data_IF_505714640352
#
_entry.id   IF_505714640352
#
_cell.length_a   1.000
_cell.length_b   1.000
_cell.length_c   1.000
_cell.angle_alpha   90.00
_cell.angle_beta   90.00
_cell.angle_gamma   90.00
#
_symmetry.space_group_name_H-M   'P 1'
#
loop_
_entity.id
_entity.type
_entity.pdbx_description
1 polymer ?
#
# COMPACT_ATOMS: atom_id res chain seq x y z
N UNK A 1 5.55 11.71 -4.64
CA UNK A 1 5.68 10.36 -5.29
C UNK A 1 4.49 9.56 -4.39
N UNK A 2 4.66 9.51 -2.68
CA UNK A 2 3.77 9.29 -2.35
C UNK A 2 2.27 9.38 -2.04
N UNK A 3 2.70 10.87 -1.55
CA UNK A 3 1.01 11.76 -1.74
C UNK A 3 0.21 11.53 -2.55
N UNK A 4 0.72 11.19 -4.14
CA UNK A 4 0.26 10.77 -5.28
C UNK A 4 -0.74 9.65 -5.36
N UNK A 5 -0.24 8.35 -4.67
CA UNK A 5 -0.73 7.59 -4.71
C UNK A 5 -1.59 7.37 -3.68
N UNK A 6 -1.76 8.23 -2.03
CA UNK A 6 -2.62 7.69 -1.47
C UNK A 6 -3.90 8.60 -1.60
N UNK A 7 -3.47 9.97 -2.67
CA UNK A 7 -5.13 10.57 -2.79
C UNK A 7 -5.65 10.44 -3.75
N UNK A 8 -4.94 9.64 -4.92
CA UNK A 8 -5.43 9.27 -6.52
C UNK A 8 -5.85 7.47 -5.74
N UNK A 9 -5.78 7.21 -4.86
CA UNK A 9 -6.44 5.78 -4.14
C UNK A 9 -7.95 5.71 -4.30
N UNK A 10 -8.44 6.57 -4.03
CA UNK A 10 -10.19 6.44 -3.87
C UNK A 10 -10.91 6.66 -5.24
N UNK A 11 -10.18 7.34 -6.02
CA UNK A 11 -10.77 7.65 -7.07
C UNK A 11 -10.23 6.96 -8.19
N UNK A 12 -8.96 6.19 -8.68
CA UNK A 12 -8.85 5.25 -9.48
C UNK A 12 -9.19 3.70 -9.38
N UNK A 13 -9.92 3.55 -8.61
CA UNK A 13 -10.45 1.97 -8.00
C UNK A 13 -11.73 2.29 -8.08
N UNK A 14 -12.61 2.71 -8.55
CA UNK A 14 -13.83 2.53 -8.91
C UNK A 14 -14.27 1.72 -8.02
N UNK A 15 -14.58 1.41 -6.56
CA UNK A 15 -14.89 0.36 -6.51
C UNK A 15 -16.25 0.74 -5.55
N UNK A 16 -17.50 0.22 -6.52
CA UNK A 16 -18.59 -0.36 -6.28
C UNK A 16 -18.46 -1.97 -5.71
N UNK A 17 -18.63 -3.03 -4.67
CA UNK A 17 -18.37 -3.56 -4.45
C UNK A 17 -19.80 -4.83 -4.83
N UNK A 18 -18.75 -4.92 -6.91
CA UNK A 18 -19.65 -5.24 -7.68
C UNK A 18 -19.75 -6.96 -7.54
N UNK A 19 -21.01 -7.11 -6.81
CA UNK A 19 -21.49 -8.40 -6.68
C UNK A 19 -21.16 -9.54 -7.60
N UNK A 20 -21.23 -9.12 -8.85
CA UNK A 20 -20.82 -10.13 -9.44
C UNK A 20 -19.55 -10.59 -10.23
N UNK A 21 -18.68 -9.88 -9.74
CA UNK A 21 -17.27 -9.80 -9.58
C UNK A 21 -16.93 -10.89 -8.44
N UNK A 22 -17.35 -10.43 -7.48
CA UNK A 22 -17.17 -11.47 -6.19
C UNK A 22 -17.91 -12.84 -5.88
N UNK A 23 -18.98 -12.57 -6.83
CA UNK A 23 -19.70 -14.17 -6.72
C UNK A 23 -18.39 -14.96 -7.88
N UNK A 24 -17.80 -14.33 -9.11
CA UNK A 24 -17.34 -14.93 -9.78
C UNK A 24 -15.59 -15.25 -9.39
N UNK A 25 -15.51 -14.16 -8.41
CA UNK A 25 -14.15 -14.45 -7.58
C UNK A 25 -13.91 -15.96 -7.24
N UNK A 26 -14.95 -15.93 -6.26
CA UNK A 26 -15.39 -16.98 -4.96
C UNK A 26 -15.43 -18.30 -6.13
N UNK A 27 -16.16 -18.42 -6.77
CA UNK A 27 -16.61 -19.73 -7.82
C UNK A 27 -15.31 -19.85 -8.57
N UNK A 28 -14.31 -18.87 -9.15
CA UNK A 28 -13.15 -19.60 -9.70
C UNK A 28 -12.22 -19.23 -9.08
N UNK A 29 -12.03 -19.14 -7.71
CA UNK A 29 -10.65 -19.51 -7.31
C UNK A 29 -10.90 -19.51 -5.89
N UNK A 30 -11.80 -19.86 -4.66
CA UNK A 30 -12.20 -20.60 -3.76
C UNK A 30 -11.67 -21.62 -3.30
N UNK A 31 -10.78 -22.32 -2.42
CA UNK A 31 -10.41 -23.84 -2.69
C UNK A 31 -9.26 -23.88 -3.76
N UNK A 32 -9.23 -23.28 -4.38
CA UNK A 32 -7.78 -23.70 -5.72
C UNK A 32 -6.75 -23.67 -4.76
N UNK A 33 -5.66 -24.74 -5.57
CA UNK A 33 -4.19 -24.92 -5.41
C UNK A 33 -3.62 -23.21 -5.69
N UNK A 34 -3.12 -22.97 -4.66
CA UNK A 34 -1.98 -21.69 -5.06
C UNK A 34 -2.97 -20.34 -4.85
N UNK A 35 -4.18 -20.75 -4.12
CA UNK A 35 -5.21 -19.53 -3.79
C UNK A 35 -5.33 -19.34 -2.45
N UNK A 36 -4.95 -19.78 -1.41
CA UNK A 36 -5.02 -20.46 -0.44
C UNK A 36 -5.20 -18.90 0.65
N UNK A 37 -4.72 -17.80 -0.12
CA UNK A 37 -5.17 -16.52 0.93
C UNK A 37 -6.55 -16.18 0.35
N UNK A 38 -6.62 -16.64 -0.30
CA UNK A 38 -8.17 -15.38 -1.05
C UNK A 38 -9.08 -16.83 -0.37
N UNK A 39 -9.13 -18.23 -0.16
CA UNK A 39 -9.51 -19.17 0.94
C UNK A 39 -10.05 -18.97 2.28
N UNK A 40 -8.50 -18.56 2.64
CA UNK A 40 -8.57 -18.20 3.60
C UNK A 40 -9.80 -16.69 4.41
N UNK A 41 -9.09 -16.06 3.05
CA UNK A 41 -9.58 -14.33 3.68
C UNK A 41 -11.47 -14.68 3.20
N UNK A 42 -11.69 -15.65 2.66
CA UNK A 42 -13.35 -15.78 2.45
C UNK A 42 -13.50 -16.36 3.98
N UNK A 43 -13.02 -17.64 4.02
CA UNK A 43 -13.18 -18.55 5.36
C UNK A 43 -13.69 -17.29 6.86
N UNK A 44 -12.36 -16.69 6.90
CA UNK A 44 -12.49 -15.61 8.38
C UNK A 44 -13.38 -14.83 7.68
N UNK A 45 -14.16 -14.35 6.55
CA UNK A 45 -15.11 -13.43 6.82
C UNK A 45 -16.75 -13.72 7.02
N UNK A 46 -16.74 -15.09 6.76
CA UNK A 46 -17.69 -15.83 7.41
C UNK A 46 -17.67 -16.43 8.46
N UNK A 47 -16.84 -17.24 9.04
CA UNK A 47 -16.72 -17.72 10.74
C UNK A 47 -16.39 -15.94 11.15
N UNK A 48 -16.62 -14.71 10.78
CA UNK A 48 -16.60 -13.84 11.78
C UNK A 48 -17.53 -12.74 11.46
N UNK A 49 -18.03 -12.81 9.96
CA UNK A 49 -19.58 -12.39 10.13
C UNK A 49 -20.97 -13.32 10.47
N UNK A 50 -20.87 -14.54 10.63
CA UNK A 50 -21.83 -15.52 10.46
C UNK A 50 -22.19 -15.66 8.96
N UNK A 51 -21.85 -15.71 7.74
CA UNK A 51 -22.63 -15.55 6.69
C UNK A 51 -21.91 -16.22 5.59
N UNK A 52 -22.93 -17.15 4.89
CA UNK A 52 -22.41 -18.04 3.72
C UNK A 52 -22.55 -17.72 2.33
N UNK A 53 -21.51 -17.95 1.70
CA UNK A 53 -21.35 -17.31 0.30
C UNK A 53 -21.40 -16.17 -0.05
N UNK A 54 -21.10 -15.65 -1.32
CA UNK A 54 -21.23 -14.02 -1.32
C UNK A 54 -22.82 -13.71 -1.45
N UNK A 55 -23.61 -14.11 -2.38
CA UNK A 55 -24.91 -13.38 -2.63
C UNK A 55 -25.54 -14.60 -2.05
N UNK A 56 -25.45 -16.01 -1.90
CA UNK A 56 -25.98 -17.16 -1.66
C UNK A 56 -25.40 -18.55 -1.17
N UNK A 57 -26.07 -19.09 -0.50
CA UNK A 57 -24.82 -20.74 -0.80
C UNK A 57 -24.88 -21.40 -1.79
N UNK A 58 -25.54 -21.23 -2.55
CA UNK A 58 -25.38 -21.80 -3.89
C UNK A 58 -24.06 -21.21 -4.82
N UNK A 59 -23.92 -20.52 -4.45
CA UNK A 59 -22.27 -19.75 -4.73
C UNK A 59 -21.32 -20.85 -5.35
N UNK A 60 -21.26 -21.87 -3.86
CA UNK A 60 -20.20 -22.67 -4.03
C UNK A 60 -21.14 -24.18 -4.62
N UNK A 61 -22.18 -24.23 -5.01
CA UNK A 61 -22.46 -25.81 -6.18
C UNK A 61 -22.17 -25.40 -7.29
N UNK A 62 -21.36 -23.87 -8.09
CA UNK A 62 -20.97 -23.90 -9.57
C UNK A 62 -19.90 -23.73 -9.00
N UNK A 63 -19.28 -23.93 -7.84
CA UNK A 63 -17.74 -23.20 -7.89
C UNK A 63 -16.81 -24.54 -8.18
N UNK A 64 -15.15 -23.95 -8.75
CA UNK A 64 -14.71 -24.67 -9.01
C UNK A 64 -14.34 -25.75 -7.65
N UNK A 65 -14.40 -25.11 -6.29
CA UNK A 65 -13.98 -25.93 -5.36
C UNK A 65 -14.56 -27.48 -5.71
N UNK A 66 -16.49 -27.64 -5.65
CA UNK A 66 -17.07 -28.18 -5.63
C UNK A 66 -17.39 -29.35 -6.71
N UNK A 67 -17.17 -28.39 -8.34
CA UNK A 67 -16.49 -29.42 -9.64
C UNK A 67 -15.64 -30.04 -9.54
N UNK A 68 -14.70 -29.55 -9.19
CA UNK A 68 -13.10 -30.45 -9.45
C UNK A 68 -12.90 -31.13 -7.98
N UNK A 69 -13.79 -30.82 -7.02
CA UNK A 69 -13.73 -31.91 -5.50
C UNK A 69 -12.35 -31.56 -5.01
N UNK A 70 -11.80 -30.54 -4.98
CA UNK A 70 -10.85 -29.58 -4.03
C UNK A 70 -10.93 -29.80 -2.62
N UNK A 71 -12.40 -29.85 -2.48
CA UNK A 71 -12.69 -30.20 -1.15
C UNK A 71 -12.82 -31.31 -0.34
N UNK A 72 -12.10 -31.72 -0.30
CA UNK A 72 -11.38 -33.25 -0.11
C UNK A 72 -12.89 -34.36 0.89
N UNK A 73 -14.05 -33.60 0.72
CA UNK A 73 -15.50 -34.58 1.47
C UNK A 73 -16.27 -33.95 0.44
N UNK A 74 -17.48 -34.16 -0.07
CA UNK A 74 -18.68 -33.67 -0.82
C UNK A 74 -19.36 -33.12 -0.29
N UNK A 75 -18.70 -31.84 0.69
CA UNK A 75 -19.32 -31.34 1.68
C UNK A 75 -20.21 -30.24 0.62
N UNK A 76 -21.38 -29.95 1.05
CA UNK A 76 -22.80 -28.39 0.53
C UNK A 76 -21.91 -27.52 0.36
N UNK A 77 -21.07 -26.80 1.47
CA UNK A 77 -20.51 -25.68 1.95
C UNK A 77 -19.36 -26.18 2.77
N UNK A 78 -17.91 -24.78 2.44
CA UNK A 78 -17.31 -24.93 3.71
C UNK A 78 -17.85 -25.22 4.79
N UNK A 79 -17.27 -25.63 5.90
CA UNK A 79 -17.10 -25.87 7.52
C UNK A 79 -17.53 -24.37 7.73
N UNK A 80 -16.51 -23.25 7.33
CA UNK A 80 -16.87 -21.90 8.07
C UNK A 80 -18.34 -21.25 7.58
N UNK A 81 -18.65 -21.84 7.35
CA UNK A 81 -20.36 -21.37 6.45
C UNK A 81 -21.56 -22.05 7.63
N UNK A 82 -20.83 -23.44 8.52
CA UNK A 82 -21.24 -24.00 10.35
C UNK A 82 -21.27 -23.11 11.07
N UNK A 83 -22.38 -23.17 12.28
CA UNK A 83 -22.19 -22.64 13.52
C UNK A 83 -21.03 -23.14 14.20
N UNK A 84 -20.42 -22.72 14.47
CA UNK A 84 -18.95 -23.66 15.04
C UNK A 84 -18.83 -23.39 16.84
N UNK A 85 -17.94 -24.32 17.09
CA UNK A 85 -17.93 -24.54 18.95
C UNK A 85 -16.70 -23.74 18.95
N UNK A 86 -16.19 -23.63 18.40
CA UNK A 86 -14.62 -23.20 18.74
C UNK A 86 -14.12 -22.09 18.27
N UNK A 87 -15.33 -20.94 18.03
CA UNK A 87 -15.32 -19.51 18.13
C UNK A 87 -15.14 -18.98 19.25
N UNK A 88 -13.66 -19.19 19.68
CA UNK A 88 -13.19 -18.94 21.22
C UNK A 88 -11.53 -18.77 20.83
N UNK A 89 -11.34 -19.30 19.61
CA UNK A 89 -9.86 -20.05 19.41
C UNK A 89 -10.04 -18.54 18.58
N UNK A 90 -8.75 -18.13 18.25
CA UNK A 90 -8.54 -16.90 17.53
C UNK A 90 -8.25 -17.08 15.81
N UNK A 91 -7.74 -18.82 15.37
CA UNK A 91 -7.26 -19.54 14.21
C UNK A 91 -8.77 -20.24 14.05
N UNK A 92 -9.95 -20.19 14.22
CA UNK A 92 -11.16 -20.82 14.69
C UNK A 92 -11.48 -20.96 12.66
N UNK A 93 -11.21 -20.06 11.87
CA UNK A 93 -11.55 -19.73 10.82
C UNK A 93 -10.28 -20.56 9.65
N UNK A 94 -9.68 -21.22 10.18
CA UNK A 94 -8.91 -22.35 9.66
C UNK A 94 -8.66 -23.28 10.15
N UNK A 95 -8.98 -23.92 10.98
CA UNK A 95 -10.00 -25.19 11.68
C UNK A 95 -11.07 -25.05 12.26
N UNK A 96 -11.96 -24.82 11.35
CA UNK A 96 -13.33 -24.76 11.76
C UNK A 96 -13.68 -26.20 12.45
N UNK A 97 -14.60 -26.04 13.50
CA UNK A 97 -15.29 -27.17 14.34
C UNK A 97 -16.78 -27.13 13.79
N UNK A 98 -17.27 -27.79 13.75
CA UNK A 98 -19.26 -27.30 13.82
C UNK A 98 -19.32 -28.07 15.02
N UNK A 99 -20.37 -27.37 15.33
CA UNK A 99 -21.51 -27.98 16.69
C UNK A 99 -21.99 -29.06 16.01
N UNK A 100 -22.83 -29.08 14.92
CA UNK A 100 -22.97 -30.22 14.07
C UNK A 100 -22.68 -30.53 12.56
N UNK A 101 -21.54 -31.36 12.01
CA UNK A 101 -21.40 -31.33 10.98
C UNK A 101 -21.83 -31.79 9.92
N UNK A 102 -22.93 -32.79 10.28
CA UNK A 102 -23.94 -33.26 9.40
C UNK A 102 -25.11 -33.01 9.13
N UNK A 103 -25.06 -32.22 10.80
CA UNK A 103 -26.63 -31.56 10.15
C UNK A 103 -26.52 -30.27 9.49
N UNK A 104 -25.14 -29.51 9.76
CA UNK A 104 -24.87 -28.16 9.04
C UNK A 104 -24.37 -28.71 7.55
N UNK A 105 -24.38 -30.04 7.29
CA UNK A 105 -23.94 -30.20 5.75
C UNK A 105 -25.27 -31.28 5.15
N UNK A 106 -26.53 -30.71 5.67
CA UNK A 106 -28.34 -31.25 5.19
C UNK A 106 -28.33 -30.01 3.98
N UNK A 107 -28.81 -30.93 2.82
CA UNK A 107 -29.11 -30.24 1.68
C UNK A 107 -30.68 -29.66 2.25
N UNK A 108 -31.62 -29.95 3.26
CA UNK A 108 -33.24 -29.47 3.61
C UNK A 108 -32.65 -28.27 4.57
N UNK A 109 -33.61 -27.72 4.34
CA UNK A 109 -33.52 -25.84 5.38
C UNK A 109 -33.78 -26.24 6.37
N UNK A 110 -35.07 -26.94 6.83
CA UNK A 110 -35.66 -27.33 8.43
C UNK A 110 -34.62 -28.07 8.76
N UNK A 111 -33.44 -28.87 8.39
CA UNK A 111 -32.67 -29.52 9.38
C UNK A 111 -31.26 -28.88 9.26
N UNK A 112 -30.50 -28.20 8.42
CA UNK A 112 -29.46 -27.09 8.64
C UNK A 112 -29.94 -25.68 9.13
N UNK A 113 -31.10 -25.01 9.02
CA UNK A 113 -30.99 -24.01 9.41
C UNK A 113 -30.84 -23.11 10.95
N UNK A 114 -30.54 -23.87 11.96
CA UNK A 114 -30.16 -23.35 13.23
C UNK A 114 -28.04 -24.12 13.18
N UNK A 115 -27.96 -24.81 12.63
CA UNK A 115 -26.71 -25.21 12.33
C UNK A 115 -25.86 -24.78 10.94
N UNK A 116 -26.14 -23.59 10.04
CA UNK A 116 -25.58 -23.01 8.74
C UNK A 116 -26.04 -21.91 8.78
N UNK A 117 -24.96 -20.52 8.46
CA UNK A 117 -25.81 -19.45 8.19
C UNK A 117 -25.92 -19.42 7.00
N UNK A 118 -26.96 -18.83 7.20
CA UNK A 118 -27.80 -18.49 5.37
C UNK A 118 -27.69 -17.25 4.66
N UNK A 119 -27.46 -16.33 5.26
CA UNK A 119 -27.45 -14.77 5.11
C UNK A 119 -25.93 -14.57 4.36
N UNK A 120 -26.16 -13.77 2.88
CA UNK A 120 -25.18 -13.46 2.23
C UNK A 120 -23.79 -12.64 3.02
N UNK A 121 -22.54 -13.17 2.81
CA UNK A 121 -21.94 -11.99 3.47
C UNK A 121 -21.04 -10.49 2.31
N UNK A 122 -21.94 -10.72 1.40
CA UNK A 122 -21.76 -9.13 0.44
C UNK A 122 -22.40 -8.12 1.42
N UNK A 123 -23.92 -8.57 2.02
CA UNK A 123 -24.39 -7.41 2.76
C UNK A 123 -23.50 -6.87 4.10
N UNK A 124 -22.56 -7.52 5.12
CA UNK A 124 -21.53 -7.53 5.79
C UNK A 124 -20.14 -7.01 4.95
N UNK A 125 -19.65 -7.61 3.91
CA UNK A 125 -18.72 -6.87 3.34
C UNK A 125 -18.91 -5.35 3.15
N UNK A 126 -20.05 -4.70 2.47
CA UNK A 126 -20.37 -3.92 2.16
C UNK A 126 -20.50 -2.73 3.29
N UNK A 127 -21.30 -3.16 4.33
CA UNK A 127 -21.40 -2.38 5.28
C UNK A 127 -19.81 -2.13 6.25
N UNK A 128 -19.31 -3.31 6.47
CA UNK A 128 -17.54 -3.03 7.24
C UNK A 128 -16.84 -2.20 5.87
N UNK A 129 -17.33 -2.16 4.58
CA UNK A 129 -15.87 -1.64 3.76
C UNK A 129 -16.52 -0.18 4.07
N UNK A 130 -17.69 0.22 3.82
CA UNK A 130 -17.91 1.79 4.12
C UNK A 130 -17.14 2.42 5.62
N UNK A 131 -17.61 1.67 6.62
CA UNK A 131 -17.22 2.03 8.03
C UNK A 131 -15.79 2.34 7.46
N UNK A 132 -14.89 1.23 7.27
CA UNK A 132 -13.60 1.49 7.38
C UNK A 132 -12.99 1.99 5.94
N UNK A 133 -13.58 2.82 5.13
CA UNK A 133 -13.08 3.80 3.80
C UNK A 133 -13.10 4.89 4.75
N UNK A 134 -14.59 5.25 5.48
CA UNK A 134 -14.42 6.77 6.00
C UNK A 134 -12.92 7.29 6.77
N UNK A 135 -12.74 5.92 7.82
CA UNK A 135 -11.34 6.33 8.80
C UNK A 135 -10.52 6.05 8.03
N UNK A 136 -9.34 5.27 7.18
CA UNK A 136 -9.29 5.75 5.94
C UNK A 136 -9.16 6.85 5.36
N UNK A 137 -9.86 6.94 4.80
CA UNK A 137 -10.17 8.74 4.53
C UNK A 137 -10.00 9.84 5.63
N UNK A 138 -10.18 9.70 6.33
CA UNK A 138 -10.02 10.84 7.81
C UNK A 138 -8.87 10.96 7.68
N UNK A 139 -8.34 9.70 7.85
CA UNK A 139 -6.37 9.97 8.42
C UNK A 139 -5.87 9.99 7.11
N UNK A 140 -5.93 9.76 6.09
CA UNK A 140 -5.52 10.65 4.88
C UNK A 140 -5.45 11.91 4.98
N UNK A 141 -6.90 12.55 5.20
CA UNK A 141 -6.92 13.92 5.28
C UNK A 141 -5.72 15.02 6.25
N UNK A 142 -5.77 13.96 7.56
CA UNK A 142 -4.87 14.32 8.55
C UNK A 142 -3.36 14.35 8.35
N UNK A 143 -3.00 13.42 7.58
CA UNK A 143 -1.62 13.08 6.78
C UNK A 143 -1.20 13.98 5.92
N UNK A 144 -2.09 14.49 4.79
CA UNK A 144 -2.13 15.63 4.01
C UNK A 144 -2.00 16.74 4.47
N UNK A 145 -2.81 17.45 5.77
CA UNK A 145 -2.76 18.50 6.77
C UNK A 145 -1.75 18.89 7.41
N UNK A 146 -0.88 17.34 7.67
CA UNK A 146 0.37 17.60 8.61
C UNK A 146 1.77 18.07 7.78
N UNK A 147 1.17 17.19 6.44
CA UNK A 147 2.43 17.67 5.29
C UNK A 147 1.99 19.38 4.55
N UNK A 148 0.81 19.91 4.75
CA UNK A 148 0.77 21.19 4.15
C UNK A 148 1.76 22.01 5.32
N UNK A 149 1.45 21.65 6.32
CA UNK A 149 1.74 22.69 7.57
C UNK A 149 3.36 22.52 7.70
N UNK A 150 4.20 21.58 7.46
CA UNK A 150 5.94 21.24 7.32
C UNK A 150 6.09 22.03 6.60
N UNK A 151 5.94 21.61 4.87
CA UNK A 151 6.07 22.84 4.08
C UNK A 151 5.99 24.35 4.24
N UNK A 152 5.08 24.79 4.94
CA UNK A 152 4.80 26.04 5.05
C UNK A 152 5.46 26.37 6.22
N UNK A 153 6.09 25.73 7.07
CA UNK A 153 7.10 25.86 7.79
C UNK A 153 8.21 25.90 7.86
N UNK A 154 8.66 24.96 6.30
CA UNK A 154 10.18 25.03 6.04
C UNK A 154 10.14 26.24 5.41
N UNK A 155 9.01 26.53 4.54
CA UNK A 155 9.04 27.76 3.21
C UNK A 155 9.25 29.62 3.73
N UNK A 156 8.43 29.41 5.11
CA UNK A 156 8.55 30.70 6.16
C UNK A 156 9.34 30.58 6.97
N UNK A 157 10.44 30.00 7.30
CA UNK A 157 11.66 29.58 8.00
C UNK A 157 12.77 30.18 7.16
N UNK A 158 12.41 30.11 5.73
CA UNK A 158 13.84 30.42 4.61
C UNK A 158 13.25 31.84 4.22
N UNK A 159 12.14 32.01 3.89
CA UNK A 159 11.82 33.64 3.46
C UNK A 159 11.54 34.82 4.71
N UNK A 160 11.70 34.22 6.45
CA UNK A 160 12.13 34.82 7.53
C UNK A 160 14.07 34.80 7.67
N UNK A 161 14.79 33.93 6.80
CA UNK A 161 16.25 33.93 6.98
C UNK A 161 16.58 35.45 5.75
N UNK A 162 16.35 36.73 6.56
CA UNK A 162 16.79 37.78 6.34
C UNK A 162 17.74 37.88 5.05
N UNK A 163 17.96 38.61 4.27
CA UNK A 163 19.49 38.72 3.22
C UNK A 163 20.62 39.38 4.33
N UNK A 164 20.96 38.20 4.77
CA UNK A 164 22.33 38.72 5.82
C UNK A 164 23.08 37.87 5.45
N UNK A 165 23.01 37.04 4.18
CA UNK A 165 24.18 36.86 2.91
C UNK A 165 24.70 37.92 2.35
N UNK A 166 23.85 39.14 2.14
CA UNK A 166 24.23 40.51 1.58
C UNK A 166 25.16 41.47 2.03
N UNK A 167 25.11 41.35 3.49
CA UNK A 167 25.92 41.79 4.19
C UNK A 167 27.42 41.46 4.61
N UNK A 168 26.89 40.13 5.03
CA UNK A 168 28.88 39.71 5.22
C UNK A 168 29.62 39.34 3.79
N UNK A 169 28.99 39.93 2.78
CA UNK A 169 30.02 39.86 1.55
C UNK A 169 30.55 41.42 1.66
N UNK A 170 29.65 42.33 1.91
CA UNK A 170 30.37 43.49 1.86
C UNK A 170 30.88 44.08 3.06
N UNK A 171 31.25 43.28 4.49
CA UNK A 171 31.97 43.39 5.36
C UNK A 171 33.55 42.94 5.32
N UNK A 172 33.34 41.82 4.12
CA UNK A 172 34.89 41.10 3.78
C UNK A 172 35.52 41.76 2.69
N UNK A 173 34.95 42.60 2.45
CA UNK A 173 35.94 43.73 0.63
C UNK A 173 36.54 44.90 1.39
N UNK A 174 35.38 45.57 2.58
CA UNK A 174 36.39 46.57 3.32
C UNK A 174 37.42 46.53 4.59
N UNK A 175 37.99 45.06 4.15
CA UNK A 175 39.30 44.96 5.32
C UNK A 175 40.02 44.35 4.89
N UNK A 176 41.04 45.13 3.53
CA UNK A 176 42.13 45.07 2.81
C UNK A 176 42.92 46.10 2.95
N UNK A 177 43.98 46.86 3.33
CA UNK A 177 44.62 47.82 3.11
C UNK A 177 45.67 47.58 2.16
N UNK A 178 46.20 48.61 1.47
CA UNK A 178 47.45 48.38 0.07
C UNK A 178 48.48 48.10 0.80
N UNK A 179 49.34 47.32 0.11
CA UNK A 179 50.63 47.13 0.00
C UNK A 179 51.25 46.38 -0.77
N UNK A 180 51.90 47.63 -2.03
CA UNK A 180 53.00 47.15 -2.46
C UNK A 180 54.18 46.48 -1.75
N UNK A 181 55.29 45.66 -2.46
CA UNK A 181 55.85 45.45 -3.56
C UNK A 181 56.38 43.96 -3.71
N UNK A 182 56.61 44.01 -4.89
CA UNK A 182 57.66 42.49 -5.31
C UNK A 182 57.42 42.18 -6.91
N UNK A 183 57.90 43.04 -7.91
CA UNK A 183 58.13 42.09 -8.80
C UNK A 183 59.25 41.48 -9.32
N UNK A 184 58.75 39.89 -9.68
CA UNK A 184 59.39 39.01 -10.89
C UNK A 184 58.74 38.36 -11.66
N UNK A 185 58.35 39.67 -12.44
CA UNK A 185 59.13 39.28 -14.22
C UNK A 185 58.83 37.81 -14.89
N UNK A 186 57.38 37.85 -15.62
CA UNK A 186 57.18 36.93 -16.58
C UNK A 186 58.45 37.33 -17.93
N UNK A 187 59.47 36.42 -17.27
CA UNK A 187 60.23 36.51 -18.71
C UNK A 187 59.85 35.91 -19.80
N UNK A 188 59.51 36.43 -21.33
CA UNK A 188 58.91 35.30 -22.10
C UNK A 188 59.95 34.61 -22.84
N UNK A 189 60.08 33.54 -22.98
CA UNK A 189 60.66 32.43 -23.40
C UNK A 189 61.55 32.71 -25.46
N UNK A 190 60.87 33.84 -25.71
CA UNK A 190 61.90 34.20 -27.18
C UNK A 190 62.73 34.93 -27.42
N UNK A 191 62.98 35.41 -25.93
CA UNK A 191 63.87 36.59 -26.34
C UNK A 191 65.39 35.83 -26.39
N UNK A 192 65.65 34.55 -25.53
CA UNK A 192 67.02 34.35 -24.86
C UNK A 192 67.86 33.50 -25.94
N UNK A 193 67.25 32.86 -27.08
CA UNK A 193 67.93 32.09 -27.97
C UNK A 193 68.75 32.60 -29.22
N UNK A 194 68.15 34.02 -29.42
CA UNK A 194 69.35 35.07 -30.54
C UNK A 194 70.16 35.39 -30.13
N UNK A 195 69.79 36.07 -28.93
CA UNK A 195 71.65 36.35 -28.58
C UNK A 195 72.44 35.67 -28.25
N UNK A 196 72.17 34.30 -27.74
CA UNK A 196 73.33 33.41 -28.18
C UNK A 196 74.10 32.87 -29.34
N UNK A 197 73.06 33.23 -30.18
CA UNK A 197 73.74 33.08 -31.70
C UNK A 197 74.42 33.52 -32.17
N UNK A 198 74.02 34.94 -31.69
CA UNK A 198 75.25 36.45 -31.98
C UNK A 198 76.56 36.36 -31.56
N UNK A 199 76.70 35.88 -30.33
CA UNK A 199 77.72 36.19 -30.02
C UNK A 199 79.02 35.01 -30.01
N UNK A 200 78.38 33.73 -30.65
CA UNK A 200 79.62 32.78 -31.31
C UNK A 200 79.98 33.20 -32.85
N UNK A 201 79.38 34.19 -33.61
CA UNK A 201 79.91 34.33 -34.95
C UNK A 201 81.45 35.65 -34.49
N UNK A 202 81.97 35.90 -32.96
CA UNK A 202 82.54 37.12 -32.97
C UNK A 202 83.67 36.75 -31.79
N UNK A 203 83.69 35.51 -31.34
CA UNK A 203 84.77 35.09 -31.17
C UNK A 203 85.63 33.56 -30.92
#
# INVERSE_FOLDING_TARGET
MICLAIILWPHCLGITLDESKMVKILQGFYGVPGKEQLTNAIDLAQASFGCCGMNSVINYDTSLWKLQRYGQREWVVPLTCCILMNNNDILYYLDPKPVNETQCQMLQETEFSEYRHSIPCLKYLDNWYREQYLVFLSASLILAIVQICVLLSIIVNCSNVPSKKVEEKKMSELRKPPTETHHTLVKNIYEQDLALQSLRKYR
#
